data_IF_762725122383
#
_entry.id   IF_762725122383
#
_cell.length_a   1.000
_cell.length_b   1.000
_cell.length_c   1.000
_cell.angle_alpha   90.00
_cell.angle_beta   90.00
_cell.angle_gamma   90.00
#
_symmetry.space_group_name_H-M   'P 1'
#
loop_
_entity.id
_entity.type
_entity.pdbx_description
1 polymer ?
#
# COMPACT_ATOMS: atom_id res chain seq x y z
N UNK A 1 9.26 -4.92 16.12
CA UNK A 1 9.60 -3.65 15.80
C UNK A 1 7.87 -3.91 15.21
N UNK A 2 7.13 -2.90 14.91
CA UNK A 2 5.93 -2.89 14.83
C UNK A 2 5.30 -2.99 12.81
N UNK A 3 4.69 -3.84 12.95
CA UNK A 3 4.35 -3.93 11.02
C UNK A 3 2.61 -3.69 11.11
N UNK A 4 2.12 -2.82 10.35
CA UNK A 4 0.79 -2.30 10.67
C UNK A 4 0.40 -2.47 8.75
N UNK A 5 -0.68 -3.23 8.88
CA UNK A 5 -1.30 -3.87 7.83
C UNK A 5 -2.28 -2.64 7.48
N UNK A 6 -2.42 -1.57 7.46
CA UNK A 6 -3.30 -0.19 7.33
C UNK A 6 -5.07 -0.62 6.67
N UNK A 7 -5.92 -0.08 7.11
CA UNK A 7 -7.33 -0.23 6.28
C UNK A 7 -7.63 0.28 4.56
N UNK A 8 -6.57 0.20 4.51
CA UNK A 8 -6.49 0.64 2.76
C UNK A 8 -6.28 -0.64 1.41
N UNK A 9 -7.11 -0.60 0.63
CA UNK A 9 -7.58 -1.26 -0.71
C UNK A 9 -6.91 -0.18 -1.19
N UNK A 10 -5.59 -0.04 -2.42
CA UNK A 10 -5.56 1.18 -3.26
C UNK A 10 -5.29 0.11 -4.77
N UNK A 11 -6.11 1.18 -5.49
CA UNK A 11 -5.68 0.93 -6.88
C UNK A 11 -4.43 1.94 -7.77
N UNK A 12 -3.54 0.84 -8.42
CA UNK A 12 -2.98 2.22 -8.69
C UNK A 12 -2.87 2.01 -10.41
N UNK A 13 -2.54 2.94 -10.99
CA UNK A 13 -2.88 3.51 -12.15
C UNK A 13 -1.95 5.24 -13.00
N UNK A 14 -1.81 4.41 -14.13
CA UNK A 14 -1.11 5.48 -14.93
C UNK A 14 -1.89 6.52 -15.38
N UNK A 15 -2.59 8.11 -15.65
CA UNK A 15 -2.76 8.95 -16.45
C UNK A 15 -1.65 9.23 -17.70
N UNK A 16 -2.29 9.31 -18.49
CA UNK A 16 -1.23 9.58 -20.23
C UNK A 16 -1.84 11.10 -19.75
N UNK A 17 -0.51 11.92 -20.44
CA UNK A 17 -0.38 13.19 -20.04
C UNK A 17 -1.17 13.59 -20.90
N UNK A 18 -1.23 13.49 -22.22
CA UNK A 18 -2.36 14.24 -23.26
C UNK A 18 -3.93 13.68 -23.06
N UNK A 19 -4.21 12.96 -21.71
CA UNK A 19 -5.71 12.67 -21.59
C UNK A 19 -5.77 13.57 -20.14
N UNK A 20 -4.49 14.20 -19.61
CA UNK A 20 -4.66 14.72 -18.11
C UNK A 20 -5.85 15.54 -18.03
N UNK A 21 -6.32 16.47 -19.26
CA UNK A 21 -7.52 17.63 -18.77
C UNK A 21 -8.91 16.74 -18.55
N UNK A 22 -9.10 15.47 -18.99
CA UNK A 22 -10.00 14.99 -18.68
C UNK A 22 -10.45 14.54 -17.26
N UNK A 23 -9.36 14.45 -16.52
CA UNK A 23 -8.86 13.67 -14.99
C UNK A 23 -9.23 15.00 -13.91
N UNK A 24 -8.87 16.37 -14.62
CA UNK A 24 -8.85 17.49 -13.87
C UNK A 24 -9.76 17.96 -12.85
N UNK A 25 -11.18 17.86 -13.51
CA UNK A 25 -12.26 17.95 -12.26
C UNK A 25 -12.02 17.38 -11.20
N UNK A 26 -12.26 15.60 -11.32
CA UNK A 26 -12.15 14.22 -10.70
C UNK A 26 -10.90 14.43 -9.58
N UNK A 27 -9.70 14.83 -10.35
CA UNK A 27 -8.28 15.04 -9.64
C UNK A 27 -8.42 16.58 -8.28
N UNK A 28 -8.44 17.60 -8.84
CA UNK A 28 -9.08 18.91 -8.42
C UNK A 28 -9.76 18.33 -7.28
N UNK A 29 -11.31 17.37 -6.99
CA UNK A 29 -11.77 17.03 -6.20
C UNK A 29 -10.76 15.91 -5.28
N UNK A 30 -10.32 15.27 -5.20
CA UNK A 30 -9.56 14.49 -4.47
C UNK A 30 -8.41 15.21 -3.67
N UNK A 31 -7.73 16.25 -4.40
CA UNK A 31 -6.99 16.96 -4.03
C UNK A 31 -7.10 17.61 -2.79
N UNK A 32 -8.29 18.63 -3.16
CA UNK A 32 -8.49 19.82 -2.07
C UNK A 32 -10.19 20.31 -1.57
N UNK A 33 -10.72 18.90 -1.62
CA UNK A 33 -12.32 18.84 -1.66
C UNK A 33 -12.33 17.70 -1.06
N UNK A 34 -11.61 17.63 0.75
CA UNK A 34 -11.87 16.46 1.23
C UNK A 34 -13.41 16.03 1.58
N UNK A 35 -14.25 17.02 1.92
CA UNK A 35 -15.85 16.59 2.21
C UNK A 35 -16.67 16.02 1.10
N UNK A 36 -16.07 15.92 -0.24
CA UNK A 36 -16.72 15.85 -1.61
C UNK A 36 -16.27 13.88 -1.75
N UNK A 37 -15.44 13.47 -1.44
CA UNK A 37 -15.37 12.28 -1.31
C UNK A 37 -15.19 11.71 0.05
N UNK A 38 -14.55 10.40 -0.06
CA UNK A 38 -14.43 9.84 1.04
C UNK A 38 -13.08 8.92 1.12
N UNK A 39 -12.60 9.40 -0.13
CA UNK A 39 -11.02 9.17 -0.34
C UNK A 39 -9.77 9.29 1.07
N UNK A 40 -9.32 8.23 1.29
CA UNK A 40 -8.60 8.24 2.87
C UNK A 40 -6.99 8.35 2.41
N UNK A 41 -7.08 7.75 1.29
CA UNK A 41 -5.58 7.22 0.48
C UNK A 41 -5.40 7.96 -1.25
N UNK A 42 -4.25 8.55 -0.95
CA UNK A 42 -4.22 9.40 -2.34
C UNK A 42 -3.06 9.79 -2.88
N UNK A 43 -2.56 9.54 -3.65
CA UNK A 43 -0.73 10.00 -4.14
C UNK A 43 -0.67 10.17 -5.61
N UNK A 44 -0.21 11.22 -6.43
CA UNK A 44 -0.24 12.00 -7.26
C UNK A 44 1.16 12.35 -7.61
N UNK A 45 2.05 11.60 -8.53
CA UNK A 45 3.28 11.56 -9.10
C UNK A 45 3.11 11.75 -10.30
N UNK A 46 3.76 13.40 -10.67
CA UNK A 46 3.79 13.77 -12.24
C UNK A 46 5.14 13.04 -12.91
N UNK A 47 5.45 12.40 -13.86
CA UNK A 47 6.57 12.28 -14.27
C UNK A 47 6.67 12.46 -15.74
N UNK A 48 7.74 12.35 -16.28
CA UNK A 48 7.69 12.72 -17.59
C UNK A 48 6.59 12.27 -18.58
N UNK A 49 6.57 11.04 -18.51
CA UNK A 49 5.77 10.09 -19.09
C UNK A 49 4.04 10.11 -18.60
N UNK A 50 4.01 10.57 -17.72
CA UNK A 50 2.40 10.61 -17.28
C UNK A 50 2.30 10.73 -15.99
N UNK A 51 1.04 10.84 -15.29
CA UNK A 51 0.74 10.61 -14.24
C UNK A 51 0.30 9.56 -13.20
N UNK A 52 1.01 9.13 -12.50
CA UNK A 52 1.08 7.64 -11.83
C UNK A 52 -0.05 8.16 -10.38
N UNK A 53 -1.03 7.98 -10.21
CA UNK A 53 -1.65 7.81 -8.86
C UNK A 53 -1.84 6.75 -8.19
N UNK A 54 -2.22 6.63 -7.03
CA UNK A 54 -2.25 5.36 -6.30
C UNK A 54 -3.51 6.08 -5.07
N UNK A 55 -4.40 5.16 -5.15
CA UNK A 55 -5.86 5.65 -4.50
C UNK A 55 -6.31 4.62 -3.75
N UNK A 56 -7.43 4.59 -3.01
CA UNK A 56 -8.14 3.97 -2.48
C UNK A 56 -9.44 3.54 -3.09
N UNK A 57 -10.37 2.77 -2.84
CA UNK A 57 -11.30 2.04 -3.75
C UNK A 57 -12.35 2.99 -3.56
N UNK A 58 -12.39 4.37 -2.74
CA UNK A 58 -13.61 5.14 -2.90
C UNK A 58 -12.53 6.67 -3.61
N UNK A 59 -11.33 7.09 -3.69
CA UNK A 59 -11.04 7.45 -4.71
C UNK A 59 -11.67 7.24 -6.01
N UNK A 60 -11.32 5.68 -6.26
CA UNK A 60 -11.00 5.11 -7.88
C UNK A 60 -12.27 5.54 -8.24
N UNK A 61 -13.32 5.29 -7.75
CA UNK A 61 -15.15 5.79 -8.24
C UNK A 61 -14.93 6.92 -8.73
N UNK A 62 -14.14 8.41 -8.26
CA UNK A 62 -14.19 9.45 -9.00
C UNK A 62 -13.61 9.37 -9.86
N UNK A 63 -13.06 8.29 -10.77
CA UNK A 63 -12.18 8.57 -12.20
C UNK A 63 -12.80 7.59 -13.08
N UNK A 64 -13.53 8.78 -14.08
CA UNK A 64 -13.96 7.84 -15.06
C UNK A 64 -13.15 6.56 -16.01
N UNK A 65 -13.72 5.40 -16.73
CA UNK A 65 -12.46 5.02 -17.63
C UNK A 65 -12.45 5.89 -18.68
N UNK A 66 -11.28 5.75 -19.51
CA UNK A 66 -11.13 6.23 -21.03
C UNK A 66 -9.52 5.44 -21.34
N UNK A 67 -9.73 5.38 -22.77
CA UNK A 67 -8.21 5.32 -23.25
C UNK A 67 -7.20 6.23 -22.32
N UNK A 68 -6.91 6.97 -22.02
CA UNK A 68 -5.68 7.94 -21.27
C UNK A 68 -5.78 7.36 -20.17
N UNK A 69 -6.52 6.02 -19.15
CA UNK A 69 -5.69 5.37 -17.92
C UNK A 69 -5.73 3.97 -18.16
N UNK A 70 -4.50 3.91 -17.96
CA UNK A 70 -4.22 2.29 -17.23
C UNK A 70 -4.00 1.99 -16.10
N UNK A 71 -5.06 0.83 -15.51
CA UNK A 71 -5.03 0.39 -14.17
C UNK A 71 -4.36 -0.96 -14.03
N UNK A 72 -3.58 -0.83 -12.71
CA UNK A 72 -2.84 -2.42 -12.64
C UNK A 72 -3.91 -3.37 -12.34
N UNK A 73 -3.94 -4.23 -12.39
CA UNK A 73 -5.02 -5.46 -12.47
C UNK A 73 -5.03 -5.58 -10.97
N UNK A 74 -4.22 -5.50 -10.37
CA UNK A 74 -3.72 -6.03 -8.76
C UNK A 74 -4.31 -5.09 -8.00
N UNK A 75 -4.96 -5.25 -6.61
CA UNK A 75 -5.34 -4.35 -5.94
C UNK A 75 -3.98 -4.30 -4.42
N UNK A 76 -3.56 -3.61 -3.85
CA UNK A 76 -2.48 -3.18 -3.49
C UNK A 76 -2.82 -3.16 -1.27
N UNK A 77 -2.48 -3.76 -0.74
CA UNK A 77 -2.48 -3.36 0.85
C UNK A 77 -1.51 -2.46 1.35
N UNK A 78 -1.86 -1.80 2.03
CA UNK A 78 -0.56 -0.41 2.50
C UNK A 78 0.65 -1.24 3.65
N UNK A 79 1.50 -1.37 3.47
CA UNK A 79 2.23 -1.79 4.94
C UNK A 79 2.92 -0.78 5.19
N UNK A 80 3.03 -0.52 6.48
CA UNK A 80 3.84 0.78 7.60
C UNK A 80 4.50 -0.06 8.61
N UNK A 81 5.74 0.36 8.56
CA UNK A 81 6.62 -0.09 9.51
C UNK A 81 6.93 1.04 10.68
N UNK A 82 6.29 0.65 12.14
CA UNK A 82 6.73 1.49 13.06
C UNK A 82 7.33 1.00 14.46
N UNK A 83 8.87 2.19 14.28
CA UNK A 83 9.42 1.59 15.58
C UNK A 83 9.11 2.30 16.79
N UNK A 84 8.71 0.99 17.60
CA UNK A 84 8.41 1.31 19.01
C UNK A 84 10.07 2.05 19.88
N UNK A 85 10.33 3.04 19.53
CA UNK A 85 11.26 4.38 20.48
C UNK A 85 10.00 4.60 21.72
N UNK A 86 10.23 4.44 22.71
CA UNK A 86 9.67 4.85 23.79
C UNK A 86 10.08 6.63 24.33
N UNK A 87 10.28 7.43 23.13
CA UNK A 87 10.42 8.67 22.88
C UNK A 87 9.06 9.66 21.92
N UNK A 88 9.33 11.08 22.84
CA UNK A 88 8.13 11.70 22.25
C UNK A 88 7.73 11.66 20.59
N UNK A 89 6.72 11.97 20.18
CA UNK A 89 5.80 12.32 18.93
C UNK A 89 6.27 13.27 18.04
N UNK A 90 7.68 12.85 17.45
CA UNK A 90 8.33 14.10 16.67
C UNK A 90 9.29 13.38 15.97
N UNK A 91 8.66 12.63 14.52
CA UNK A 91 9.41 12.85 13.49
C UNK A 91 10.50 11.70 13.72
N UNK A 92 10.14 10.21 13.50
CA UNK A 92 11.56 9.13 13.36
C UNK A 92 10.50 8.47 12.11
N UNK A 93 10.70 9.12 10.89
CA UNK A 93 10.44 8.39 9.78
C UNK A 93 11.21 7.14 10.17
N UNK A 94 11.25 5.97 10.08
CA UNK A 94 12.27 4.72 10.12
C UNK A 94 12.56 4.86 8.73
N UNK A 95 13.74 5.67 8.22
CA UNK A 95 13.81 5.84 6.74
C UNK A 95 14.19 4.78 6.05
N UNK A 96 13.94 4.48 4.68
CA UNK A 96 13.76 3.69 3.83
C UNK A 96 14.88 2.85 4.31
N UNK A 97 15.99 3.07 4.52
CA UNK A 97 17.32 2.25 4.54
C UNK A 97 17.28 1.01 5.99
N UNK A 98 16.78 1.11 6.79
CA UNK A 98 15.75 0.54 7.77
C UNK A 98 15.05 -0.71 6.97
N UNK A 99 14.35 -0.09 6.76
CA UNK A 99 12.88 -1.03 5.42
C UNK A 99 13.30 -1.68 4.35
N UNK A 100 14.21 -1.27 4.13
CA UNK A 100 15.24 -2.26 2.80
C UNK A 100 15.63 -3.68 3.42
N UNK A 101 16.30 -3.66 4.77
CA UNK A 101 16.91 -4.85 4.88
C UNK A 101 15.51 -5.50 5.45
N UNK A 102 15.03 -4.70 6.13
CA UNK A 102 13.87 -6.18 7.19
C UNK A 102 12.87 -6.23 6.87
N UNK A 103 11.93 -6.02 5.33
CA UNK A 103 11.21 -5.90 4.72
C UNK A 103 11.20 -6.66 3.20
N UNK A 104 12.12 -5.19 2.80
CA UNK A 104 12.16 -5.62 0.92
C UNK A 104 12.78 -6.71 1.03
N UNK A 105 14.34 -6.46 1.25
CA UNK A 105 14.55 -8.33 1.06
C UNK A 105 14.35 -9.35 1.56
N UNK A 106 13.82 -9.62 2.68
CA UNK A 106 12.52 -10.62 2.63
C UNK A 106 11.78 -10.86 2.12
N UNK A 107 10.63 -10.21 1.49
CA UNK A 107 9.72 -9.95 0.83
C UNK A 107 10.15 -10.46 -1.00
N UNK A 108 11.31 -9.87 -1.08
CA UNK A 108 12.00 -10.23 -2.68
C UNK A 108 12.36 -11.95 -2.72
N UNK A 109 13.11 -12.32 -1.79
CA UNK A 109 13.54 -13.56 -1.73
C UNK A 109 12.31 -14.71 -1.72
N UNK A 110 10.67 -14.09 -1.11
CA UNK A 110 9.43 -15.13 -1.41
C UNK A 110 8.89 -14.59 -2.62
N UNK A 111 9.54 -13.96 -3.70
CA UNK A 111 9.38 -13.06 -4.91
C UNK A 111 7.59 -12.38 -4.39
N UNK A 112 7.56 -11.83 -3.51
CA UNK A 112 7.09 -10.94 -3.13
C UNK A 112 7.19 -9.96 -3.92
N UNK A 113 6.01 -8.84 -4.89
CA UNK A 113 6.21 -7.86 -5.31
C UNK A 113 6.09 -6.61 -4.46
N UNK A 114 7.02 -5.98 -4.39
CA UNK A 114 6.35 -4.27 -3.60
C UNK A 114 6.30 -2.79 -4.58
N UNK A 115 5.72 -2.32 -3.77
CA UNK A 115 5.74 -0.61 -4.92
C UNK A 115 6.20 0.03 -3.10
N UNK A 116 7.26 1.12 -3.54
CA UNK A 116 7.19 2.05 -2.19
C UNK A 116 7.20 3.18 -2.83
N UNK A 117 6.14 3.92 -1.30
CA UNK A 117 5.76 4.87 -1.36
C UNK A 117 6.34 5.87 -0.17
N UNK A 118 7.75 6.51 -0.53
CA UNK A 118 8.28 7.36 0.77
C UNK A 118 7.21 9.00 0.32
N UNK A 119 6.98 8.96 2.09
CA UNK A 119 6.08 10.39 2.08
C UNK A 119 7.36 11.43 2.86
N UNK A 120 6.78 12.64 3.28
CA UNK A 120 7.22 12.84 4.62
C UNK A 120 7.39 12.68 5.56
N UNK A 121 6.21 12.05 6.13
CA UNK A 121 5.56 11.48 7.08
C UNK A 121 6.68 10.14 7.44
N UNK A 122 6.39 9.48 6.45
CA UNK A 122 6.80 7.82 6.56
C UNK A 122 7.13 7.09 5.47
N UNK A 123 7.80 6.18 5.28
CA UNK A 123 7.69 4.81 4.33
C UNK A 123 6.80 3.79 4.30
N UNK A 124 5.74 3.91 3.45
CA UNK A 124 4.71 3.08 2.78
C UNK A 124 5.44 1.72 1.79
N UNK A 125 4.94 0.51 2.08
CA UNK A 125 5.21 -0.70 1.68
C UNK A 125 3.81 -0.90 1.15
N UNK A 126 3.73 -1.09 -0.22
CA UNK A 126 2.14 -1.87 -1.36
C UNK A 126 2.37 -2.86 -1.44
N UNK A 127 2.03 -4.14 -0.88
CA UNK A 127 1.90 -5.51 -1.71
C UNK A 127 0.65 -5.88 -1.90
N UNK A 128 0.64 -6.53 -2.88
CA UNK A 128 -0.91 -7.39 -3.93
C UNK A 128 -1.42 -7.91 -3.04
N UNK A 129 -2.87 -8.03 -2.39
CA UNK A 129 -3.79 -8.65 -1.60
C UNK A 129 -3.37 -9.97 -1.59
N UNK A 130 -3.21 -10.87 -2.87
CA UNK A 130 -3.10 -11.89 -3.14
C UNK A 130 -1.70 -12.28 -2.48
N UNK A 131 -1.11 -11.60 -1.93
CA UNK A 131 -0.03 -12.12 -1.40
C UNK A 131 0.65 -11.70 0.43
N UNK A 132 -0.23 -11.20 0.67
CA UNK A 132 -0.52 -11.10 1.87
C UNK A 132 -0.49 -12.27 3.23
N UNK A 133 -1.09 -13.60 2.82
CA UNK A 133 0.00 -14.60 3.60
C UNK A 133 0.94 -15.24 3.25
N UNK A 134 1.57 -14.83 2.40
CA UNK A 134 3.39 -14.71 2.17
C UNK A 134 3.58 -14.09 3.11
N UNK A 135 3.40 -12.71 3.13
CA UNK A 135 3.92 -11.24 4.01
C UNK A 135 3.97 -11.31 5.11
N UNK A 136 2.65 -11.77 5.56
CA UNK A 136 2.55 -12.22 6.78
C UNK A 136 3.36 -13.28 7.86
N UNK A 137 3.98 -14.38 6.58
CA UNK A 137 4.71 -15.76 7.30
C UNK A 137 5.97 -15.28 7.09
N UNK A 138 6.13 -14.54 5.90
CA UNK A 138 7.70 -14.02 5.85
C UNK A 138 8.43 -12.83 7.00
N UNK A 139 7.25 -11.98 7.91
CA UNK A 139 7.48 -11.28 8.57
C UNK A 139 7.48 -11.18 9.68
N UNK A 140 6.59 -12.46 10.14
CA UNK A 140 5.95 -12.52 11.85
C UNK A 140 7.25 -12.65 12.52
N UNK A 141 8.49 -13.68 11.93
CA UNK A 141 9.72 -13.60 12.56
C UNK A 141 10.64 -12.63 13.36
N UNK A 142 10.21 -11.15 12.57
CA UNK A 142 10.74 -10.14 12.97
C UNK A 142 9.86 -8.87 13.47
N UNK A 143 8.57 -9.21 13.10
CA UNK A 143 7.38 -7.89 13.47
C UNK A 143 6.22 -8.53 14.21
N UNK A 144 6.34 -7.78 15.25
CA UNK A 144 4.62 -8.21 15.47
C UNK A 144 3.86 -7.08 14.96
N UNK A 145 2.99 -8.00 14.13
CA UNK A 145 2.10 -7.63 13.13
C UNK A 145 0.51 -7.38 13.26
N UNK A 146 0.34 -6.34 13.22
CA UNK A 146 -0.92 -5.70 13.50
C UNK A 146 -1.97 -5.35 11.95
N UNK A 147 -3.49 -5.63 12.36
CA UNK A 147 -4.06 -4.88 11.08
C UNK A 147 -4.75 -3.73 11.40
N UNK A 148 -5.13 -2.49 11.08
CA UNK A 148 -6.43 -1.97 11.27
C UNK A 148 -7.33 -2.53 10.73
N UNK A 149 -8.74 -2.62 11.59
CA UNK A 149 -9.86 -2.66 11.19
C UNK A 149 -10.93 -1.63 11.67
N UNK A 150 -11.43 -1.00 11.34
CA UNK A 150 -12.35 0.28 11.81
C UNK A 150 -11.78 1.26 12.79
N UNK A 151 -10.34 1.66 12.15
CA UNK A 151 -9.58 2.55 12.46
C UNK A 151 -9.02 1.91 13.97
N UNK A 152 -9.27 0.81 14.79
CA UNK A 152 -8.85 -0.23 15.64
C UNK A 152 -7.49 -1.23 15.18
N UNK A 153 -6.17 -1.27 15.98
CA UNK A 153 -5.16 -1.98 15.43
C UNK A 153 -5.08 -3.36 16.37
N UNK A 154 -5.79 -4.41 15.15
CA UNK A 154 -5.66 -5.85 15.74
C UNK A 154 -4.69 -6.93 15.40
N UNK A 155 -3.78 -7.52 16.70
CA UNK A 155 -2.99 -8.41 16.50
C UNK A 155 -3.45 -9.57 15.44
N UNK A 156 -2.54 -9.74 14.30
CA UNK A 156 -2.42 -11.31 13.68
C UNK A 156 -1.90 -12.06 14.07
N UNK A 157 -2.98 -13.08 14.12
CA UNK A 157 -1.86 -14.65 14.36
C UNK A 157 -1.57 -15.33 13.26
N UNK A 158 -0.22 -15.69 13.32
CA UNK A 158 -0.26 -17.06 12.20
C UNK A 158 -0.57 -17.81 12.16
N UNK A 159 -1.87 -18.33 12.62
CA UNK A 159 -2.58 -19.79 12.51
C UNK A 159 -3.68 -18.76 11.15
N UNK A 160 -4.20 -17.95 11.56
CA UNK A 160 -5.07 -17.45 10.47
C UNK A 160 -5.13 -17.63 9.02
N UNK A 161 -3.67 -18.34 8.58
CA UNK A 161 -3.58 -17.87 7.34
C UNK A 161 -2.91 -19.52 6.48
N UNK A 162 -3.21 -20.30 7.37
CA UNK A 162 -3.55 -21.96 7.17
C UNK A 162 -3.81 -22.62 6.02
N UNK A 163 -4.48 -21.54 4.84
CA UNK A 163 -5.59 -22.76 3.64
C UNK A 163 -4.54 -22.01 2.26
N UNK A 164 -3.31 -21.42 2.33
CA UNK A 164 -2.87 -20.90 0.77
C UNK A 164 -2.17 -21.84 0.65
N UNK A 165 -0.88 -22.70 1.29
CA UNK A 165 0.04 -23.46 1.09
C UNK A 165 -0.55 -24.72 0.53
N UNK A 166 -0.50 -24.81 -1.38
CA UNK A 166 -0.80 -26.25 -2.31
C UNK A 166 0.22 -27.02 -1.54
N UNK A 167 -0.08 -27.81 -1.13
CA UNK A 167 0.92 -29.07 -0.71
C UNK A 167 1.48 -29.51 -2.15
N UNK A 168 2.49 -29.95 -2.03
CA UNK A 168 2.90 -30.67 -3.42
C UNK A 168 2.48 -32.56 -3.54
N UNK A 169 1.93 -32.58 -4.61
CA UNK A 169 1.71 -33.67 -4.46
C UNK A 169 2.28 -35.06 -5.00
N UNK A 170 2.39 -36.04 -3.62
CA UNK A 170 3.37 -37.18 -3.52
C UNK A 170 3.09 -38.22 -5.24
N UNK A 171 4.37 -38.12 -6.25
CA UNK A 171 4.19 -39.20 -7.34
C UNK A 171 4.62 -40.48 -6.30
#
# INVERSE_FOLDING_TARGET
MDLHILEHRVRVLSLARRGLWLYTHPLLKLLFLPQRCRCKFFSLTETPEDYTVMLDEEGFKELPPSEFMQVADSTWLVLNVVSNGREPSGCQATGVTKIARSVIAPLAEHHVSVLMLSTYQTDFILVRERDLPVVIHTLAGEFDIYKEESGECVPVTCDDVSNGFLKPKPG
#
